data_IF_403293566058
#
_entry.id   IF_403293566058
#
_cell.length_a   1.000
_cell.length_b   1.000
_cell.length_c   1.000
_cell.angle_alpha   90.00
_cell.angle_beta   90.00
_cell.angle_gamma   90.00
#
_symmetry.space_group_name_H-M   'P 1'
#
loop_
_entity.id
_entity.type
_entity.pdbx_description
1 polymer ?
#
# COMPACT_ATOMS: atom_id res chain seq x y z
N UNK A 1 -10.50 5.91 -5.23
CA UNK A 1 -10.05 5.12 -6.31
C UNK A 1 -10.29 3.73 -5.93
N UNK A 2 -10.52 2.92 -6.63
CA UNK A 2 -11.18 1.16 -6.80
C UNK A 2 -9.42 0.66 -6.48
N UNK A 3 -9.56 -0.37 -5.97
CA UNK A 3 -7.97 -1.23 -6.21
C UNK A 3 -8.36 -2.75 -5.67
N UNK A 4 -8.29 -3.67 -6.86
CA UNK A 4 -8.08 -5.04 -6.26
C UNK A 4 -7.25 -5.52 -5.24
N UNK A 5 -7.28 -5.78 -3.94
CA UNK A 5 -6.37 -6.24 -2.68
C UNK A 5 -6.87 -7.78 -3.05
N UNK A 6 -5.74 -8.54 -1.86
CA UNK A 6 -6.07 -10.16 -2.00
C UNK A 6 -6.22 -9.77 -0.76
N UNK A 7 -6.94 -10.29 -0.03
CA UNK A 7 -7.17 -10.27 1.71
C UNK A 7 -6.47 -11.76 2.21
N UNK A 8 -5.62 -11.43 2.77
CA UNK A 8 -4.27 -12.44 3.03
C UNK A 8 -4.61 -12.24 4.68
N UNK A 9 -5.09 -13.34 5.36
CA UNK A 9 -5.42 -13.66 6.27
C UNK A 9 -4.10 -13.97 7.47
N UNK A 10 -2.77 -14.25 6.47
CA UNK A 10 -1.79 -14.71 7.09
C UNK A 10 -0.65 -13.43 7.37
N UNK A 11 -1.29 -11.80 7.17
CA UNK A 11 -0.35 -11.07 7.43
C UNK A 11 -1.15 -9.95 8.08
N UNK A 12 -1.08 -9.04 8.49
CA UNK A 12 -1.68 -7.25 9.51
C UNK A 12 -1.56 -5.86 8.62
N UNK A 13 -0.69 -6.04 7.10
CA UNK A 13 -0.63 -5.02 7.04
C UNK A 13 -0.93 -5.01 5.25
N UNK A 14 -2.15 -3.61 5.16
CA UNK A 14 -2.45 -3.26 3.95
C UNK A 14 -1.92 -2.61 3.32
N UNK A 15 -1.16 -3.59 1.80
CA UNK A 15 -0.56 -2.59 0.77
C UNK A 15 -1.18 -2.66 -0.31
N UNK A 16 -1.20 -1.41 -0.87
CA UNK A 16 -1.66 -0.79 -1.90
C UNK A 16 -0.70 -1.20 -3.16
N UNK A 17 -1.49 -1.96 -4.48
CA UNK A 17 -0.45 -2.67 -5.38
C UNK A 17 0.30 -1.21 -6.07
N UNK A 18 1.20 -1.01 -6.87
CA UNK A 18 1.59 -0.26 -7.67
C UNK A 18 1.37 0.18 -9.12
N UNK A 19 0.34 -1.13 -9.46
CA UNK A 19 -0.40 -0.69 -10.37
C UNK A 19 -1.84 -0.43 -10.85
N UNK A 20 -1.72 0.65 -11.33
CA UNK A 20 -2.69 1.40 -10.88
C UNK A 20 -2.75 2.35 -9.53
N UNK A 21 -1.74 3.09 -9.76
CA UNK A 21 -1.34 3.98 -8.00
C UNK A 21 -2.37 4.65 -7.81
N UNK A 22 -2.11 4.61 -6.12
CA UNK A 22 -3.41 5.82 -5.21
C UNK A 22 -2.47 6.75 -6.21
N UNK A 23 -3.69 7.93 -6.16
CA UNK A 23 -3.60 9.45 -6.20
C UNK A 23 -3.59 10.31 -5.02
N UNK A 24 -2.44 10.78 -4.24
CA UNK A 24 -3.32 11.81 -2.94
C UNK A 24 -4.18 12.78 -3.42
N UNK A 25 -3.82 13.62 -4.48
CA UNK A 25 -4.71 14.62 -4.97
C UNK A 25 -6.09 14.46 -5.52
N UNK A 26 -6.26 12.97 -5.18
CA UNK A 26 -7.72 12.37 -6.03
C UNK A 26 -8.79 12.00 -4.47
N UNK A 27 -7.84 12.09 -3.14
CA UNK A 27 -8.79 12.17 -2.22
C UNK A 27 -8.88 13.18 -1.12
N UNK A 28 -10.18 13.74 -0.37
CA UNK A 28 -10.26 15.09 0.50
C UNK A 28 -10.34 14.29 1.77
N UNK A 29 -9.72 12.58 2.11
CA UNK A 29 -9.48 12.81 3.42
C UNK A 29 -8.11 11.64 3.20
N UNK A 30 -7.59 12.00 2.65
CA UNK A 30 -6.05 11.65 2.38
C UNK A 30 -4.94 12.20 3.34
N UNK A 31 -4.18 11.32 3.92
CA UNK A 31 -3.12 12.11 5.38
C UNK A 31 -2.10 11.52 4.96
N UNK A 32 -0.72 11.84 4.70
CA UNK A 32 0.69 11.55 5.35
C UNK A 32 1.11 11.14 6.60
N UNK A 33 1.45 10.52 6.58
CA UNK A 33 2.48 10.39 7.92
C UNK A 33 3.63 10.14 7.96
N UNK A 34 4.51 10.50 8.94
CA UNK A 34 5.92 10.71 8.72
C UNK A 34 6.45 9.22 8.43
N UNK A 35 7.28 8.65 7.92
CA UNK A 35 8.38 7.73 7.62
C UNK A 35 8.21 6.94 6.06
N UNK A 36 8.76 5.85 6.13
CA UNK A 36 8.69 4.59 5.20
C UNK A 36 8.56 3.22 5.43
N UNK A 37 7.76 2.43 5.21
CA UNK A 37 8.14 0.93 5.01
C UNK A 37 9.04 0.57 4.20
N UNK A 38 9.61 -0.68 4.20
CA UNK A 38 10.62 -1.43 3.50
C UNK A 38 10.63 -2.79 3.84
N UNK A 39 10.14 -3.07 3.19
CA UNK A 39 10.11 -5.36 3.17
C UNK A 39 11.23 -5.49 2.28
N UNK A 40 12.19 -6.29 2.36
CA UNK A 40 13.67 -6.68 1.93
C UNK A 40 13.46 -8.56 2.05
N UNK A 41 13.44 -9.17 1.06
CA UNK A 41 13.11 -10.67 1.27
C UNK A 41 14.62 -11.34 0.83
N UNK A 42 14.75 -12.50 1.27
CA UNK A 42 16.16 -13.31 1.58
C UNK A 42 17.05 -13.38 -0.33
N UNK A 43 16.04 -13.04 -1.17
CA UNK A 43 16.87 -12.88 -2.40
C UNK A 43 17.26 -11.47 -2.73
N UNK A 44 17.23 -10.24 -2.16
CA UNK A 44 17.79 -8.90 -2.33
C UNK A 44 16.64 -8.24 -2.78
N UNK A 45 15.12 -9.10 -3.08
CA UNK A 45 14.47 -8.52 -3.89
C UNK A 45 13.82 -7.27 -2.25
N UNK A 46 12.96 -6.17 -3.15
CA UNK A 46 12.11 -4.94 -1.83
C UNK A 46 11.53 -4.11 -2.87
N UNK A 47 10.94 -3.87 -1.53
CA UNK A 47 9.25 -3.08 -1.94
C UNK A 47 9.69 -2.36 -0.93
N UNK A 48 9.20 -0.77 -1.26
CA UNK A 48 9.13 0.70 -0.37
C UNK A 48 8.45 1.01 -0.65
N UNK A 49 7.85 2.16 0.06
CA UNK A 49 6.76 3.29 -0.05
C UNK A 49 6.39 4.53 0.91
N UNK A 50 5.65 5.23 0.87
CA UNK A 50 5.15 6.24 2.28
C UNK A 50 4.11 5.13 2.99
N UNK A 51 4.04 6.04 4.24
CA UNK A 51 3.31 5.33 5.08
C UNK A 51 1.60 6.22 5.06
N UNK A 52 0.69 5.76 4.35
CA UNK A 52 -0.64 6.76 4.16
C UNK A 52 -1.98 6.42 5.24
N UNK A 53 -2.69 7.49 5.56
CA UNK A 53 -3.78 7.35 6.35
C UNK A 53 -4.96 7.80 5.21
N UNK A 54 -5.96 7.26 5.39
CA UNK A 54 -7.29 7.51 4.38
C UNK A 54 -8.32 7.12 4.90
N UNK A 55 -9.17 7.09 4.30
CA UNK A 55 -11.07 6.26 4.39
C UNK A 55 -10.48 5.24 3.62
N UNK A 56 -10.71 3.83 3.97
CA UNK A 56 -10.70 2.37 3.00
C UNK A 56 -12.39 2.35 3.20
N UNK A 57 -13.15 1.79 2.06
CA UNK A 57 -14.15 1.18 2.20
C UNK A 57 -13.97 -0.49 1.50
N UNK A 58 -15.14 -1.65 1.89
CA UNK A 58 -14.80 -2.75 1.68
C UNK A 58 -15.88 -3.51 1.75
N UNK A 59 -16.57 -3.61 0.61
CA UNK A 59 -18.15 -4.11 0.65
C UNK A 59 -19.17 -3.27 1.22
N UNK A 60 -19.16 -2.28 1.24
CA UNK A 60 -19.59 -0.96 1.92
C UNK A 60 -19.73 -1.04 3.65
N UNK A 61 -18.65 -1.45 4.16
CA UNK A 61 -18.04 -1.55 4.97
C UNK A 61 -16.81 -0.08 5.01
N UNK A 62 -17.45 1.12 6.05
CA UNK A 62 -15.95 2.02 5.58
C UNK A 62 -15.12 2.05 7.24
N UNK A 63 -13.86 2.09 7.24
CA UNK A 63 -13.09 2.53 8.37
C UNK A 63 -12.29 3.92 8.08
N UNK A 64 -12.95 4.64 8.79
CA UNK A 64 -11.66 6.24 8.57
C UNK A 64 -10.29 6.29 9.07
N UNK A 65 -9.63 6.63 8.86
CA UNK A 65 -8.27 6.81 9.32
C UNK A 65 -7.54 5.53 9.30
N UNK A 66 -7.63 4.69 8.36
CA UNK A 66 -6.93 3.61 8.21
C UNK A 66 -5.50 3.48 7.62
N UNK A 67 -4.61 3.19 7.95
CA UNK A 67 -2.85 3.09 7.25
C UNK A 67 -3.13 2.23 6.20
N UNK A 68 -2.41 2.64 5.19
CA UNK A 68 -1.70 1.94 4.35
C UNK A 68 -0.90 2.07 3.87
N UNK A 69 0.22 1.30 2.92
CA UNK A 69 1.34 1.34 2.68
C UNK A 69 1.30 1.35 0.46
N UNK A 70 1.17 2.32 -0.13
CA UNK A 70 1.57 2.46 -1.43
C UNK A 70 2.52 1.60 -1.62
N UNK A 71 3.00 0.76 -2.42
CA UNK A 71 4.19 0.74 -3.40
C UNK A 71 4.54 1.47 -4.56
N UNK A 72 5.36 2.12 -4.09
CA UNK A 72 6.02 3.34 -5.00
C UNK A 72 7.36 2.79 -5.47
N UNK A 73 8.35 1.57 -4.37
CA UNK A 73 9.25 1.33 -5.15
C UNK A 73 9.11 -0.38 -5.22
N UNK A 74 9.44 -0.92 -6.23
CA UNK A 74 9.90 -2.41 -6.34
C UNK A 74 11.13 -2.70 -6.97
N UNK A 75 12.10 -3.32 -6.51
CA UNK A 75 13.17 -4.15 -7.04
C UNK A 75 13.52 -5.29 -7.57
N UNK A 76 13.06 -6.08 -8.39
CA UNK A 76 13.25 -7.59 -8.61
C UNK A 76 14.26 -8.37 -9.02
N UNK A 77 14.60 -9.43 -8.26
CA UNK A 77 16.00 -9.70 -9.54
C UNK A 77 15.99 -10.42 -10.49
N UNK A 78 16.98 -9.78 -11.06
CA UNK A 78 16.99 -10.12 -12.61
C UNK A 78 16.24 -11.67 -12.90
N UNK A 79 15.36 -11.47 -13.72
CA UNK A 79 15.47 -13.17 -14.77
C UNK A 79 16.54 -13.23 -15.45
N UNK A 80 17.39 -14.06 -15.52
CA UNK A 80 18.14 -14.81 -16.03
C UNK A 80 17.57 -14.96 -17.24
#
# INVERSE_FOLDING_TARGET
QNFFIDFDTGSSDLWVPSKNKYSDSDSSTFSEQPGFFLVQYADKSFVSGPIYIDTVTVAGITASNQMFFPVTKLRRRPRR
#
